data_IF_494384075051
#
_entry.id   IF_494384075051
#
_cell.length_a   1.000
_cell.length_b   1.000
_cell.length_c   1.000
_cell.angle_alpha   90.00
_cell.angle_beta   90.00
_cell.angle_gamma   90.00
#
_symmetry.space_group_name_H-M   'P 1'
#
loop_
_entity.id
_entity.type
_entity.pdbx_description
1 polymer ?
#
# COMPACT_ATOMS: atom_id res chain seq x y z
N UNK A 1 -0.84 -18.86 -21.18
CA UNK A 1 -1.40 -17.64 -21.54
C UNK A 1 -1.25 -16.39 -20.97
N UNK A 2 -0.56 -15.69 -21.10
CA UNK A 2 0.13 -14.68 -20.29
C UNK A 2 -1.01 -13.23 -20.30
N UNK A 3 -1.43 -13.05 -19.19
CA UNK A 3 -2.89 -11.95 -18.83
C UNK A 3 -2.19 -10.70 -19.54
N UNK A 4 -2.44 -9.64 -19.36
CA UNK A 4 -1.72 -8.63 -19.39
C UNK A 4 -1.98 -7.81 -18.55
N UNK A 5 -0.16 -7.92 -17.43
CA UNK A 5 -0.29 -7.10 -16.65
C UNK A 5 -0.63 -6.15 -16.95
N UNK A 6 -1.73 -5.80 -15.72
CA UNK A 6 -2.40 -4.40 -15.26
C UNK A 6 -1.23 -3.51 -15.29
N UNK A 7 -0.67 -2.27 -15.66
CA UNK A 7 0.11 -1.84 -15.16
C UNK A 7 0.40 -1.76 -13.82
N UNK A 8 0.94 -2.24 -12.97
CA UNK A 8 0.93 -2.47 -11.05
C UNK A 8 1.11 -0.83 -10.64
N UNK A 9 -0.03 -0.07 -10.13
CA UNK A 9 0.29 1.50 -9.57
C UNK A 9 1.10 1.21 -8.92
N UNK A 10 1.99 0.40 -8.36
CA UNK A 10 3.15 0.35 -7.42
C UNK A 10 4.48 0.76 -8.22
N UNK A 11 4.24 0.06 -9.70
CA UNK A 11 5.76 0.12 -10.81
C UNK A 11 5.60 1.37 -10.85
N UNK A 12 4.35 2.01 -10.99
CA UNK A 12 4.07 3.47 -11.78
C UNK A 12 4.70 4.23 -10.07
N UNK A 13 4.53 4.20 -8.96
CA UNK A 13 5.06 4.89 -8.02
C UNK A 13 6.59 4.74 -8.19
N UNK A 14 7.44 3.46 -8.14
CA UNK A 14 8.83 3.60 -8.27
C UNK A 14 9.26 3.95 -9.24
N UNK A 15 8.71 4.28 -10.11
CA UNK A 15 9.72 5.21 -11.26
C UNK A 15 9.17 6.82 -11.12
N UNK A 16 7.76 7.11 -10.36
CA UNK A 16 7.79 8.20 -10.04
C UNK A 16 8.81 8.64 -8.79
N UNK A 17 8.79 7.36 -7.90
CA UNK A 17 9.71 8.06 -6.98
C UNK A 17 11.29 8.58 -6.99
N UNK A 18 11.59 7.76 -8.25
CA UNK A 18 12.81 8.34 -9.27
C UNK A 18 13.12 9.89 -9.62
N UNK A 19 11.88 10.59 -9.49
CA UNK A 19 12.00 11.55 -10.07
C UNK A 19 11.51 13.45 -8.43
N UNK A 20 11.56 12.01 -7.44
CA UNK A 20 10.70 12.87 -6.61
C UNK A 20 11.83 13.00 -5.35
N UNK A 21 11.59 14.14 -4.37
CA UNK A 21 12.33 13.97 -2.82
C UNK A 21 11.93 13.15 -1.99
N UNK A 22 11.68 12.35 -2.25
CA UNK A 22 10.99 11.14 -1.32
C UNK A 22 11.81 10.38 -1.36
N UNK A 23 12.62 9.07 0.06
CA UNK A 23 13.14 8.06 0.08
C UNK A 23 12.22 7.39 -0.53
N UNK A 24 12.61 6.08 -0.87
CA UNK A 24 11.93 4.41 -0.96
C UNK A 24 11.50 4.11 0.77
N UNK A 25 11.62 4.46 1.77
CA UNK A 25 11.06 4.34 3.10
C UNK A 25 10.18 4.36 3.38
N UNK A 26 9.99 6.71 3.08
CA UNK A 26 8.79 7.18 2.83
C UNK A 26 7.69 6.95 2.03
N UNK A 27 7.67 6.36 0.51
CA UNK A 27 7.02 5.70 0.38
C UNK A 27 6.51 4.21 0.25
N UNK A 28 7.30 3.75 1.03
CA UNK A 28 6.87 2.15 1.36
C UNK A 28 5.97 2.23 2.96
N UNK A 29 6.23 3.30 3.45
CA UNK A 29 5.31 3.47 4.83
C UNK A 29 3.90 4.25 4.61
N UNK A 30 4.04 4.93 3.54
CA UNK A 30 2.72 5.70 3.26
C UNK A 30 2.13 4.66 2.38
N UNK A 31 2.32 3.96 1.55
CA UNK A 31 1.79 2.79 1.15
C UNK A 31 1.22 1.57 2.13
N UNK A 32 2.15 1.24 3.03
CA UNK A 32 1.31 0.55 4.11
C UNK A 32 0.41 1.16 4.90
N UNK A 33 0.73 2.39 5.28
CA UNK A 33 -0.29 3.16 6.12
C UNK A 33 -1.86 2.72 5.40
N UNK A 34 -1.63 3.29 4.21
CA UNK A 34 -3.16 2.97 3.35
C UNK A 34 -3.34 2.28 3.24
N UNK A 35 -2.98 1.00 2.92
CA UNK A 35 -3.20 -0.08 2.53
C UNK A 35 -3.93 -0.72 4.36
N UNK A 36 -3.24 -0.46 4.92
CA UNK A 36 -3.62 -1.04 6.44
C UNK A 36 -5.26 0.09 7.19
N UNK A 37 -4.91 1.31 6.76
CA UNK A 37 -5.98 1.88 7.17
C UNK A 37 -7.57 1.79 6.32
N UNK A 38 -7.37 1.20 4.90
CA UNK A 38 -8.34 0.99 3.84
C UNK A 38 -8.50 -0.59 4.42
N UNK A 39 -7.58 -1.23 4.98
CA UNK A 39 -8.41 -2.78 6.10
C UNK A 39 -9.48 -2.53 6.88
N UNK A 40 -8.72 -1.74 7.20
CA UNK A 40 -9.57 -1.76 8.87
C UNK A 40 -11.13 -0.59 8.37
N UNK A 41 -10.76 -0.36 7.77
CA UNK A 41 -11.97 0.61 7.32
C UNK A 41 -13.22 -0.64 6.79
N UNK A 42 -12.67 -1.33 5.58
CA UNK A 42 -13.64 -2.49 5.10
C UNK A 42 -14.08 -3.69 5.50
N UNK A 43 -12.79 -4.03 5.91
CA UNK A 43 -12.74 -5.41 7.26
C UNK A 43 -13.03 -5.73 8.50
N UNK A 44 -12.35 -5.28 9.74
CA UNK A 44 -12.33 -5.01 10.35
C UNK A 44 -11.26 -3.84 11.15
N UNK A 45 -12.46 -2.88 11.94
CA UNK A 45 -11.39 -1.52 12.19
C UNK A 45 -10.36 -1.95 13.74
N UNK A 46 -10.81 -3.06 14.27
CA UNK A 46 -9.85 -3.44 15.22
C UNK A 46 -8.81 -4.28 15.46
N UNK A 47 -8.87 -4.62 14.15
CA UNK A 47 -7.89 -5.88 13.74
C UNK A 47 -6.24 -4.86 13.93
N UNK A 48 -5.61 -5.58 14.18
CA UNK A 48 -4.14 -5.57 14.65
C UNK A 48 -3.41 -6.43 13.30
N UNK A 49 -3.44 -5.43 12.36
CA UNK A 49 -2.83 -5.55 10.92
C UNK A 49 -1.97 -4.88 10.52
N UNK A 50 -0.44 -5.45 9.96
CA UNK A 50 0.36 -4.50 8.95
C UNK A 50 0.28 -5.01 7.44
N UNK A 51 0.98 -4.59 6.84
CA UNK A 51 1.48 -4.32 5.54
C UNK A 51 3.07 -4.68 5.36
N UNK A 52 3.22 -5.63 4.52
CA UNK A 52 4.47 -5.37 3.69
C UNK A 52 4.36 -5.39 2.46
N UNK A 53 6.02 -3.80 1.57
CA UNK A 53 5.27 -3.43 1.20
C UNK A 53 6.19 -3.83 0.04
N UNK A 54 6.83 -4.51 -1.22
CA UNK A 54 7.78 -4.61 -2.28
C UNK A 54 7.45 -4.00 -3.12
N UNK A 55 8.11 -2.12 -2.65
CA UNK A 55 8.35 -1.33 -4.18
C UNK A 55 8.90 -2.28 -5.72
N UNK A 56 10.28 -2.51 -5.60
CA UNK A 56 10.19 -3.04 -6.53
C UNK A 56 10.14 -4.59 -7.50
N UNK A 57 8.81 -5.00 -6.97
CA UNK A 57 7.84 -5.84 -7.99
C UNK A 57 6.56 -5.41 -8.20
N UNK A 58 6.22 -4.31 -7.19
CA UNK A 58 4.93 -3.26 -7.15
C UNK A 58 3.54 -3.61 -6.15
N UNK A 59 4.24 -5.10 -5.12
CA UNK A 59 3.40 -5.58 -4.27
C UNK A 59 3.44 -5.43 -3.12
N UNK A 60 1.75 -5.62 -2.39
CA UNK A 60 2.25 -5.44 -1.14
C UNK A 60 1.55 -7.12 -0.49
N UNK A 61 1.60 -7.36 0.61
CA UNK A 61 0.71 -7.95 1.29
C UNK A 61 0.58 -7.66 2.68
N UNK A 62 -0.98 -7.97 3.65
CA UNK A 62 -1.17 -7.94 4.81
C UNK A 62 -1.06 -9.20 5.53
N UNK A 63 -0.87 -9.01 6.90
CA UNK A 63 -0.26 -9.76 8.07
C UNK A 63 -1.23 -9.11 9.16
N UNK A 64 -2.17 -9.96 9.78
CA UNK A 64 -2.57 -10.02 10.90
C UNK A 64 -1.63 -10.33 12.19
N UNK A 65 -1.70 -9.86 12.89
CA UNK A 65 -1.17 -10.38 14.32
C UNK A 65 -2.07 -11.29 15.13
N UNK A 66 -1.58 -12.78 15.09
CA UNK A 66 -2.60 -13.35 16.41
C UNK A 66 -1.63 -14.14 17.47
N UNK A 67 -1.77 -14.16 18.82
CA UNK A 67 -1.02 -14.14 19.54
C UNK A 67 0.56 -14.40 19.31
N UNK A 68 1.14 -12.19 18.75
CA UNK A 68 2.49 -12.28 18.75
C UNK A 68 2.57 -12.92 17.22
N UNK A 69 2.04 -14.02 16.64
CA UNK A 69 2.59 -14.55 15.46
C UNK A 69 1.44 -13.68 14.45
N UNK A 70 2.87 -13.92 13.19
CA UNK A 70 1.90 -12.76 11.62
C UNK A 70 1.46 -13.99 10.57
N UNK A 71 0.31 -14.09 10.70
CA UNK A 71 -0.43 -14.47 10.18
C UNK A 71 -1.27 -13.86 8.80
N UNK A 72 -0.91 -14.90 7.36
CA UNK A 72 -1.71 -13.77 6.55
C UNK A 72 -3.24 -13.22 6.28
N UNK A 73 -3.25 -11.81 6.34
CA UNK A 73 -4.71 -11.41 6.40
C UNK A 73 -5.75 -12.05 5.13
N UNK A 74 -6.67 -12.56 5.70
CA UNK A 74 -7.79 -12.58 4.36
C UNK A 74 -8.62 -11.49 4.46
N UNK A 75 -8.83 -10.85 2.97
CA UNK A 75 -9.80 -10.02 2.37
C UNK A 75 -10.65 -10.73 1.65
N UNK A 76 -11.68 -10.53 2.21
CA UNK A 76 -13.49 -11.70 1.46
C UNK A 76 -13.95 -10.03 0.76
N UNK A 77 -13.14 -8.96 1.01
CA UNK A 77 -14.11 -7.64 0.17
C UNK A 77 -13.98 -7.40 -0.92
N UNK A 78 -14.64 -7.70 -2.03
CA UNK A 78 -14.19 -7.65 -3.42
C UNK A 78 -13.95 -6.13 -3.88
N UNK A 79 -14.07 -5.11 -3.17
CA UNK A 79 -13.96 -3.34 -3.47
C UNK A 79 -13.01 -3.36 -2.74
N UNK A 80 -12.25 -4.39 -1.75
CA UNK A 80 -10.53 -3.82 -0.75
C UNK A 80 -9.15 -3.53 -2.00
N UNK A 81 -9.19 -4.08 -2.95
CA UNK A 81 -7.92 -3.95 -3.93
C UNK A 81 -7.84 -2.61 -4.35
N UNK A 82 -9.60 -2.46 -5.59
CA UNK A 82 -9.68 -0.72 -5.64
C UNK A 82 -9.43 0.61 -4.68
N UNK A 83 -10.13 0.11 -3.32
CA UNK A 83 -9.88 0.99 -2.85
C UNK A 83 -8.48 1.41 -1.96
N UNK A 84 -8.17 0.20 -1.98
CA UNK A 84 -6.34 0.41 -1.45
C UNK A 84 -5.68 0.49 -2.43
N UNK A 85 -5.59 0.35 -3.53
CA UNK A 85 -5.29 1.38 -4.92
C UNK A 85 -5.58 2.81 -4.90
N UNK A 86 -6.72 3.02 -4.62
CA UNK A 86 -6.41 4.48 -4.93
C UNK A 86 -6.46 5.05 -3.43
N UNK A 87 -6.60 4.68 -2.17
CA UNK A 87 -5.89 5.31 -1.27
C UNK A 87 -4.56 5.48 -1.31
N UNK A 88 -3.96 4.19 -1.65
CA UNK A 88 -2.10 4.21 -1.53
C UNK A 88 -1.61 5.35 -2.66
N UNK A 89 -2.59 5.72 -3.79
CA UNK A 89 -2.60 6.83 -4.66
C UNK A 89 -2.76 8.30 -3.57
N UNK A 90 -3.17 8.45 -3.31
CA UNK A 90 -3.74 9.79 -2.30
C UNK A 90 -2.44 9.73 -1.20
N UNK A 91 -2.22 8.60 -0.49
CA UNK A 91 -1.14 8.61 0.42
C UNK A 91 0.20 9.67 -0.09
N UNK A 92 0.32 8.58 -1.31
CA UNK A 92 1.45 8.98 -1.90
C UNK A 92 1.79 10.59 -2.39
N UNK A 93 0.89 10.80 -2.95
CA UNK A 93 0.28 12.06 -3.37
C UNK A 93 0.57 13.29 -2.56
N UNK A 94 0.24 13.27 -1.75
CA UNK A 94 -0.07 14.33 0.39
C UNK A 94 1.73 13.89 0.32
N UNK A 95 2.31 13.09 0.49
CA UNK A 95 3.90 13.09 0.86
C UNK A 95 4.16 13.60 -0.42
N UNK A 96 4.22 13.93 -1.26
CA UNK A 96 4.88 14.35 -2.29
C UNK A 96 4.31 16.00 -2.58
N UNK A 97 3.33 16.07 -2.20
CA UNK A 97 2.69 17.58 -2.09
C UNK A 97 4.10 18.35 -0.28
N UNK A 98 3.79 17.56 0.15
CA UNK A 98 4.33 17.85 1.48
C UNK A 98 5.62 18.25 1.16
N UNK A 99 6.44 17.18 1.02
CA UNK A 99 7.49 17.34 0.73
C UNK A 99 8.10 18.12 -0.25
N UNK A 100 7.17 18.60 -1.19
CA UNK A 100 7.63 19.80 -1.88
C UNK A 100 7.36 21.30 -1.36
N UNK A 101 6.62 21.37 -0.57
CA UNK A 101 6.18 22.32 0.47
C UNK A 101 8.00 22.88 1.81
N UNK A 102 8.26 21.92 1.98
CA UNK A 102 9.55 22.15 2.89
C UNK A 102 11.00 22.85 1.72
#
# INVERSE_FOLDING_TARGET
MARPQEADPLTALRDMAADIALSEAQIEEAVADAVVETYRRLVDEEADVRASVDLAHGTWRLYRVEEGMEVPASVDVPEFPRQAAAAVRAAVAGRVEEASRR
#
